data_IF_571961849670
#
_entry.id   IF_571961849670
#
_cell.length_a   1.000
_cell.length_b   1.000
_cell.length_c   1.000
_cell.angle_alpha   90.00
_cell.angle_beta   90.00
_cell.angle_gamma   90.00
#
_symmetry.space_group_name_H-M   'P 1'
#
loop_
_entity.id
_entity.type
_entity.pdbx_description
1 polymer ?
#
# COMPACT_ATOMS: atom_id res chain seq x y z
N UNK A 1 -17.61 34.64 3.58
CA UNK A 1 -17.86 33.07 3.96
C UNK A 1 -16.91 32.70 3.61
N UNK A 2 -15.75 32.06 4.80
CA UNK A 2 -14.76 31.20 3.92
C UNK A 2 -15.07 29.82 3.70
N UNK A 3 -14.54 29.30 2.54
CA UNK A 3 -14.28 27.49 2.23
C UNK A 3 -13.30 27.29 3.19
N UNK A 4 -13.58 26.50 4.18
CA UNK A 4 -12.22 26.11 4.82
C UNK A 4 -11.72 25.02 4.02
N UNK A 5 -10.36 25.03 3.63
CA UNK A 5 -10.18 23.69 2.87
C UNK A 5 -9.64 22.20 3.57
N UNK A 6 -10.00 21.63 2.78
CA UNK A 6 -10.30 20.26 2.97
C UNK A 6 -8.86 19.68 2.94
N UNK A 7 -8.24 18.94 3.57
CA UNK A 7 -7.19 18.31 4.00
C UNK A 7 -7.26 16.99 4.08
N UNK A 8 -6.83 16.10 3.33
CA UNK A 8 -7.06 14.65 3.81
C UNK A 8 -6.41 14.53 5.02
N UNK A 9 -7.09 13.49 5.80
CA UNK A 9 -5.89 12.66 6.99
C UNK A 9 -6.03 10.90 6.98
N UNK A 10 -4.73 11.51 5.96
CA UNK A 10 -3.03 10.58 7.02
C UNK A 10 -2.74 12.20 8.26
N UNK A 11 -3.66 11.19 9.56
CA UNK A 11 -3.72 12.29 11.07
C UNK A 11 -2.55 13.93 10.29
N UNK A 12 -3.21 14.69 10.23
CA UNK A 12 -2.38 15.99 9.33
C UNK A 12 -1.49 16.47 10.59
N UNK A 13 -0.12 16.47 9.98
CA UNK A 13 0.83 17.12 11.15
C UNK A 13 0.40 17.72 12.54
N UNK A 14 -0.43 18.60 11.64
CA UNK A 14 -1.24 19.68 13.39
C UNK A 14 -1.61 18.34 13.74
N UNK A 15 -2.84 17.36 13.18
CA UNK A 15 -3.42 16.42 14.67
C UNK A 15 -1.67 15.07 15.13
N UNK A 16 -1.17 15.13 14.31
CA UNK A 16 -0.28 13.83 14.87
C UNK A 16 0.49 15.55 16.41
N UNK A 17 0.85 16.49 16.09
CA UNK A 17 1.10 17.26 17.04
C UNK A 17 0.46 17.32 17.89
N UNK A 18 -0.85 17.67 18.16
CA UNK A 18 -1.41 17.81 18.79
C UNK A 18 -2.07 16.84 19.61
N UNK A 19 -2.28 15.14 19.43
CA UNK A 19 -2.51 14.11 20.07
C UNK A 19 -0.63 13.82 20.87
N UNK A 20 0.32 13.99 20.14
CA UNK A 20 2.14 14.34 20.53
C UNK A 20 1.72 15.17 22.12
N UNK A 21 1.16 16.09 21.85
CA UNK A 21 1.54 17.29 22.98
C UNK A 21 0.51 17.23 24.04
N UNK A 22 -1.48 17.14 23.75
CA UNK A 22 -2.15 16.89 24.14
C UNK A 22 -2.85 15.90 25.21
N UNK A 23 -2.17 14.32 24.67
CA UNK A 23 -2.55 13.12 25.11
C UNK A 23 -1.62 12.27 25.97
N UNK A 24 -1.62 11.10 26.24
CA UNK A 24 -0.19 10.29 26.41
C UNK A 24 0.18 9.52 25.68
N UNK A 25 -0.68 9.83 24.21
CA UNK A 25 0.00 8.99 23.06
C UNK A 25 1.61 9.43 22.57
N UNK A 26 2.42 8.35 22.20
CA UNK A 26 3.38 8.67 21.86
C UNK A 26 3.10 7.48 20.65
N UNK A 27 3.96 8.11 19.61
CA UNK A 27 4.42 7.08 18.05
C UNK A 27 4.92 6.09 18.82
N UNK A 28 5.95 6.34 19.45
CA UNK A 28 6.95 5.03 19.83
C UNK A 28 6.78 4.38 21.11
N UNK A 29 5.91 4.09 21.45
CA UNK A 29 4.60 3.10 22.40
C UNK A 29 3.87 2.58 21.66
N UNK A 30 3.52 2.43 20.63
CA UNK A 30 2.50 2.24 19.55
C UNK A 30 2.44 0.35 20.05
N UNK A 31 1.40 -0.50 20.41
CA UNK A 31 1.04 -1.47 20.83
C UNK A 31 0.19 -1.71 20.02
N UNK A 32 0.27 -2.92 18.79
CA UNK A 32 -0.52 -3.97 18.04
C UNK A 32 -0.88 -5.55 18.11
N UNK A 33 -2.16 -6.15 18.34
CA UNK A 33 -2.19 -7.06 18.45
C UNK A 33 -3.22 -7.64 17.75
N UNK A 34 -2.82 -7.70 16.34
CA UNK A 34 -3.52 -8.43 15.14
C UNK A 34 -3.78 -9.92 14.72
N UNK A 35 -3.87 -10.46 13.94
CA UNK A 35 -4.30 -11.19 13.05
C UNK A 35 -3.63 -11.19 12.00
N UNK A 36 -2.52 -12.40 11.44
CA UNK A 36 -2.05 -12.64 10.30
C UNK A 36 -2.45 -14.02 9.98
N UNK A 37 -2.37 -14.46 8.32
CA UNK A 37 -2.63 -15.62 7.60
C UNK A 37 -2.14 -15.80 5.99
N UNK A 38 -2.45 -16.71 5.88
CA UNK A 38 -1.81 -16.63 4.07
C UNK A 38 -2.31 -18.00 3.97
N UNK A 39 -2.70 -18.06 2.71
CA UNK A 39 -2.88 -19.51 1.55
C UNK A 39 -2.46 -19.27 0.59
N UNK A 40 -2.19 -20.59 -0.14
CA UNK A 40 -0.75 -20.61 -1.56
C UNK A 40 -1.37 -22.15 -1.90
N UNK A 41 -0.95 -21.87 -3.31
CA UNK A 41 -1.02 -22.97 -3.98
C UNK A 41 0.30 -23.35 -4.21
N UNK A 42 0.49 -24.74 -3.84
CA UNK A 42 1.89 -25.20 -3.65
C UNK A 42 2.30 -25.82 -5.45
N UNK A 43 1.06 -25.75 -6.32
CA UNK A 43 1.62 -26.06 -7.78
C UNK A 43 1.25 -24.19 -8.29
N UNK A 44 1.37 -23.68 -7.82
CA UNK A 44 1.46 -22.38 -8.23
C UNK A 44 -0.09 -22.24 -9.56
N UNK A 45 -0.88 -23.08 -8.91
CA UNK A 45 -2.43 -22.92 -9.91
C UNK A 45 -3.13 -21.95 -9.20
N UNK A 46 -3.29 -20.92 -10.14
CA UNK A 46 -4.44 -19.64 -9.93
C UNK A 46 -5.83 -20.11 -9.87
N UNK A 47 -6.38 -19.87 -8.75
CA UNK A 47 -7.70 -19.84 -8.59
C UNK A 47 -8.08 -18.83 -7.91
N UNK A 48 -9.29 -18.57 -8.22
CA UNK A 48 -10.18 -17.58 -7.48
C UNK A 48 -10.83 -18.12 -5.94
N UNK A 49 -10.52 -19.55 -5.75
CA UNK A 49 -10.93 -20.13 -4.33
C UNK A 49 -9.84 -20.13 -3.42
N UNK A 50 -8.55 -19.36 -3.88
CA UNK A 50 -7.45 -19.09 -2.86
C UNK A 50 -8.05 -17.92 -2.48
N UNK A 51 -8.80 -16.53 -3.41
CA UNK A 51 -8.77 -15.31 -2.39
C UNK A 51 -10.38 -15.61 -1.52
N UNK A 52 -11.12 -16.72 -1.91
CA UNK A 52 -11.82 -16.92 -0.77
C UNK A 52 -11.82 -17.55 -0.09
N UNK A 53 -10.69 -18.48 0.03
CA UNK A 53 -9.79 -18.51 1.34
C UNK A 53 -9.40 -17.74 2.02
N UNK A 54 -8.59 -16.80 1.64
CA UNK A 54 -8.39 -15.81 2.27
C UNK A 54 -9.76 -14.93 2.72
N UNK A 55 -10.11 -14.90 2.23
CA UNK A 55 -11.90 -14.09 2.87
C UNK A 55 -12.02 -14.46 4.24
N UNK A 56 -12.29 -15.99 3.99
CA UNK A 56 -12.79 -16.69 4.92
C UNK A 56 -12.03 -16.66 6.35
N UNK A 57 -10.43 -16.93 6.22
CA UNK A 57 -9.72 -16.60 6.74
C UNK A 57 -9.53 -15.20 7.65
N UNK A 58 -9.64 -14.24 7.09
CA UNK A 58 -9.89 -12.56 7.27
C UNK A 58 -11.03 -12.72 8.54
N UNK A 59 -11.86 -13.47 8.01
CA UNK A 59 -13.40 -13.13 8.58
C UNK A 59 -13.34 -13.30 9.97
N UNK A 60 -12.46 -14.95 9.64
CA UNK A 60 -12.57 -15.71 11.06
C UNK A 60 -11.78 -14.84 12.24
N UNK A 61 -10.92 -14.04 11.70
CA UNK A 61 -10.18 -12.95 12.54
C UNK A 61 -10.43 -12.26 13.51
N UNK A 62 -12.11 -11.67 12.74
CA UNK A 62 -12.73 -10.47 13.63
C UNK A 62 -12.81 -10.22 14.80
N UNK A 63 -12.47 -11.35 15.81
CA UNK A 63 -12.41 -11.58 17.17
C UNK A 63 -11.31 -10.72 17.40
N UNK A 64 -10.15 -11.25 16.47
CA UNK A 64 -8.51 -10.16 17.27
C UNK A 64 -8.44 -8.59 16.36
N UNK A 65 -9.28 -8.49 15.67
CA UNK A 65 -9.81 -7.16 15.40
C UNK A 65 -10.70 -5.68 16.24
N UNK A 66 -10.12 -5.18 16.23
CA UNK A 66 -11.03 -3.34 16.74
C UNK A 66 -11.81 -2.84 16.03
N UNK A 67 -12.55 -2.19 16.71
CA UNK A 67 -13.35 -1.34 15.95
C UNK A 67 -13.37 0.20 16.97
N UNK A 68 -12.88 1.34 16.17
CA UNK A 68 -13.24 2.78 16.65
C UNK A 68 -14.70 2.67 17.02
N UNK A 69 -14.70 3.49 17.70
CA UNK A 69 -15.98 4.02 18.58
C UNK A 69 -17.15 4.18 18.74
N UNK A 70 -16.96 4.21 16.66
CA UNK A 70 -18.63 4.01 15.71
C UNK A 70 -18.62 2.51 15.98
N UNK A 71 -18.15 1.32 16.18
CA UNK A 71 -18.42 0.11 16.01
C UNK A 71 -18.14 -0.38 14.97
N UNK A 72 -18.37 0.23 13.67
CA UNK A 72 -18.14 -0.18 12.21
C UNK A 72 -16.70 0.31 11.41
N UNK A 73 -16.38 1.65 11.82
CA UNK A 73 -14.69 1.57 11.46
C UNK A 73 -13.95 0.79 12.28
N UNK A 74 -13.26 -0.02 11.06
CA UNK A 74 -11.78 -0.59 11.91
C UNK A 74 -10.77 0.00 11.58
N UNK A 75 -9.58 -0.71 12.26
CA UNK A 75 -8.64 -0.11 12.38
C UNK A 75 -7.75 -0.71 11.21
N UNK A 76 -7.95 -1.36 10.77
CA UNK A 76 -7.31 -1.59 9.36
C UNK A 76 -7.58 -3.29 8.68
N UNK A 77 -7.70 -3.55 7.71
CA UNK A 77 -7.63 -4.76 6.50
C UNK A 77 -7.49 -4.64 5.48
N UNK A 78 -6.47 -6.08 5.17
CA UNK A 78 -5.76 -5.78 3.87
C UNK A 78 -5.71 -7.43 3.39
N UNK A 79 -5.39 -7.44 1.91
CA UNK A 79 -4.82 -8.61 1.37
C UNK A 79 -3.79 -8.62 0.24
N UNK A 80 -2.92 -9.36 0.48
CA UNK A 80 -1.48 -9.09 -0.73
C UNK A 80 -1.85 -10.66 -1.59
N UNK A 81 -2.25 -10.19 -3.10
CA UNK A 81 -2.08 -11.61 -3.43
C UNK A 81 -1.11 -11.41 -4.86
N UNK A 82 -0.95 -12.53 -5.72
CA UNK A 82 -0.63 -12.13 -7.21
C UNK A 82 -1.43 -11.36 -7.70
N UNK A 83 -0.72 -10.61 -8.60
CA UNK A 83 -1.25 -9.73 -9.57
C UNK A 83 -2.57 -10.74 -10.80
N UNK A 84 -4.27 -10.55 -10.02
CA UNK A 84 -4.93 -11.42 -11.58
C UNK A 84 -4.90 -10.57 -12.63
N UNK A 85 -3.74 -11.17 -13.74
CA UNK A 85 -3.63 -10.40 -14.98
C UNK A 85 -4.90 -10.40 -16.16
N UNK A 86 -5.36 -11.83 -15.88
CA UNK A 86 -6.80 -11.53 -17.16
C UNK A 86 -8.28 -10.46 -16.37
N UNK A 87 -8.40 -10.09 -14.98
CA UNK A 87 -9.23 -9.26 -14.57
C UNK A 87 -8.82 -8.02 -14.97
N UNK A 88 -7.37 -7.74 -15.19
CA UNK A 88 -6.32 -6.58 -15.41
C UNK A 88 -6.49 -5.79 -17.31
N UNK A 89 -5.94 -6.95 -17.54
CA UNK A 89 -5.95 -7.11 -19.26
C UNK A 89 -7.25 -6.88 -19.67
N UNK A 90 -8.65 -7.68 -19.59
CA UNK A 90 -9.79 -6.76 -19.53
C UNK A 90 -10.25 -5.94 -19.61
N UNK A 91 -10.19 -4.99 -18.76
CA UNK A 91 -10.42 -4.21 -17.72
C UNK A 91 -9.45 -2.79 -18.62
N UNK A 92 -8.24 -2.86 -18.39
CA UNK A 92 -7.53 -1.98 -18.76
C UNK A 92 -7.84 -1.83 -20.52
N UNK A 93 -7.73 -3.00 -21.46
CA UNK A 93 -8.04 -2.79 -22.68
C UNK A 93 -9.66 -2.56 -22.83
N UNK A 94 -10.63 -2.30 -22.13
CA UNK A 94 -11.78 -1.87 -22.27
C UNK A 94 -11.96 -0.61 -21.80
N UNK A 95 -11.00 0.01 -21.35
CA UNK A 95 -11.37 1.79 -20.27
C UNK A 95 -10.11 2.51 -21.39
N UNK A 96 -9.33 1.83 -21.84
CA UNK A 96 -8.14 2.58 -22.39
C UNK A 96 -7.99 2.12 -23.41
N UNK A 97 -8.42 1.27 -23.97
CA UNK A 97 -8.43 0.44 -25.53
C UNK A 97 -6.33 0.18 -25.55
N UNK A 98 -5.96 -0.84 -24.55
CA UNK A 98 -4.53 -0.65 -24.40
C UNK A 98 -4.73 -2.13 -24.28
N UNK A 99 -3.76 -3.01 -24.54
CA UNK A 99 -2.94 -4.54 -25.12
C UNK A 99 -1.85 -4.12 -23.87
N UNK A 100 -2.30 -4.86 -22.31
CA UNK A 100 -1.49 -5.06 -21.23
C UNK A 100 0.19 -5.98 -22.29
N UNK A 101 1.22 -5.80 -21.72
CA UNK A 101 2.30 -6.41 -22.06
C UNK A 101 2.27 -7.75 -20.78
N UNK A 102 2.82 -8.64 -21.50
CA UNK A 102 2.59 -10.15 -21.02
C UNK A 102 2.94 -9.94 -19.47
N UNK A 103 2.84 -10.95 -18.60
CA UNK A 103 2.67 -10.75 -17.47
C UNK A 103 4.12 -11.27 -16.60
N UNK A 104 4.57 -9.72 -16.01
CA UNK A 104 6.29 -9.95 -15.30
C UNK A 104 6.96 -9.15 -16.88
N UNK A 105 6.33 -8.35 -17.67
CA UNK A 105 6.50 -7.30 -18.55
C UNK A 105 5.99 -6.07 -18.05
N UNK A 106 4.99 -6.01 -17.34
CA UNK A 106 4.13 -4.81 -16.66
C UNK A 106 4.72 -4.50 -15.14
N UNK A 107 4.21 -3.50 -14.69
CA UNK A 107 4.04 -3.64 -13.22
C UNK A 107 2.89 -2.61 -12.72
N UNK A 108 2.17 -3.45 -11.86
CA UNK A 108 0.96 -2.47 -11.84
C UNK A 108 0.60 -1.98 -10.04
N UNK A 109 0.15 -1.35 -9.59
CA UNK A 109 0.17 -0.63 -8.09
C UNK A 109 -1.07 0.49 -7.86
N UNK A 110 -1.15 0.11 -6.38
CA UNK A 110 -2.26 0.85 -5.92
C UNK A 110 -1.63 2.48 -5.53
N UNK A 111 -2.05 3.25 -5.46
CA UNK A 111 -1.66 4.67 -4.80
C UNK A 111 -2.97 5.17 -4.47
N UNK A 112 -2.76 5.36 -2.80
CA UNK A 112 -3.58 6.39 -2.31
C UNK A 112 -3.46 7.80 -2.40
N UNK A 113 -3.90 8.47 -3.17
CA UNK A 113 -3.76 10.33 -3.37
C UNK A 113 -4.97 11.22 -3.26
N UNK A 114 -4.47 12.27 -3.12
CA UNK A 114 -5.47 13.16 -2.52
C UNK A 114 -6.46 13.60 -3.95
N UNK A 115 -7.48 14.19 -3.85
CA UNK A 115 -8.45 14.55 -5.01
C UNK A 115 -8.02 16.05 -5.59
N UNK A 116 -7.46 16.62 -4.64
CA UNK A 116 -6.95 17.96 -5.44
C UNK A 116 -5.53 17.75 -5.67
N UNK A 117 -4.59 17.01 -5.26
CA UNK A 117 -3.15 16.99 -5.73
C UNK A 117 -3.49 15.86 -7.06
N UNK A 118 -4.48 15.16 -7.41
CA UNK A 118 -4.42 13.84 -8.39
C UNK A 118 -3.76 14.33 -9.79
N UNK A 119 -4.01 15.63 -10.13
CA UNK A 119 -3.26 15.92 -11.55
C UNK A 119 -1.84 16.18 -11.47
N UNK A 120 -1.39 17.08 -10.50
CA UNK A 120 -0.01 17.42 -10.12
C UNK A 120 0.50 15.89 -9.74
N UNK A 121 -0.39 14.92 -8.53
CA UNK A 121 0.41 13.37 -8.56
C UNK A 121 0.53 12.73 -10.08
N UNK A 122 -0.08 12.77 -11.21
CA UNK A 122 -0.04 11.54 -12.09
C UNK A 122 1.32 12.55 -12.82
N UNK A 123 1.54 13.80 -13.14
CA UNK A 123 2.36 14.36 -13.73
C UNK A 123 3.85 13.99 -12.81
N UNK A 124 3.75 14.20 -11.36
CA UNK A 124 4.98 14.07 -10.63
C UNK A 124 5.40 12.65 -10.72
N UNK A 125 4.49 11.65 -10.54
CA UNK A 125 4.74 10.04 -10.91
C UNK A 125 5.31 9.84 -12.44
N UNK A 126 4.75 10.36 -13.42
CA UNK A 126 4.70 10.04 -14.73
C UNK A 126 6.55 10.60 -15.24
N UNK A 127 6.82 11.58 -14.07
CA UNK A 127 8.05 11.92 -14.59
C UNK A 127 9.06 11.41 -13.86
N UNK A 128 8.92 11.07 -12.50
CA UNK A 128 9.63 10.15 -11.62
C UNK A 128 9.75 8.78 -12.49
N UNK A 129 8.54 8.02 -13.02
CA UNK A 129 8.61 7.00 -14.05
C UNK A 129 9.93 6.73 -15.08
N UNK A 130 9.56 8.28 -16.48
CA UNK A 130 10.54 8.46 -17.09
C UNK A 130 11.90 8.49 -16.53
N UNK A 131 12.02 9.35 -15.42
CA UNK A 131 13.67 9.08 -14.70
C UNK A 131 14.06 7.87 -14.11
N UNK A 132 13.04 6.81 -13.76
CA UNK A 132 13.74 5.22 -13.96
C UNK A 132 13.97 4.51 -14.88
N UNK A 133 13.32 5.31 -16.18
CA UNK A 133 13.56 4.73 -17.54
C UNK A 133 12.58 3.82 -17.68
N UNK A 134 11.04 3.97 -17.05
CA UNK A 134 9.66 3.08 -17.08
C UNK A 134 8.91 4.35 -17.81
N UNK A 135 8.04 3.82 -18.35
CA UNK A 135 6.28 4.02 -18.86
C UNK A 135 5.27 3.89 -18.14
N UNK A 136 4.70 4.80 -18.32
CA UNK A 136 3.29 4.99 -17.78
C UNK A 136 2.34 4.07 -19.09
N UNK A 137 1.91 2.91 -18.93
CA UNK A 137 0.89 2.91 -19.62
C UNK A 137 -0.62 2.95 -19.93
N UNK A 138 -0.83 3.07 -18.35
CA UNK A 138 -2.62 3.37 -17.69
C UNK A 138 -2.57 3.85 -16.23
N UNK A 139 -3.68 4.63 -16.35
CA UNK A 139 -4.17 4.93 -14.69
C UNK A 139 -5.56 4.38 -14.83
N UNK A 140 -5.98 3.35 -14.09
CA UNK A 140 -7.26 2.79 -13.65
C UNK A 140 -7.89 3.34 -12.59
N UNK A 141 -9.04 3.66 -12.53
CA UNK A 141 -9.63 4.09 -11.52
C UNK A 141 -9.99 2.53 -10.45
N UNK A 142 -10.02 2.40 -9.43
CA UNK A 142 -10.54 1.19 -8.82
C UNK A 142 -12.24 1.66 -8.66
N UNK A 143 -12.58 0.82 -8.70
CA UNK A 143 -14.29 0.26 -8.94
C UNK A 143 -14.46 0.09 -6.82
N UNK A 144 -14.80 0.71 -6.47
CA UNK A 144 -14.82 0.91 -4.92
C UNK A 144 -16.53 0.76 -4.08
N UNK A 145 -16.96 0.39 -2.98
CA UNK A 145 -18.27 0.59 -2.59
C UNK A 145 -17.65 1.36 -1.37
N UNK A 146 -18.06 2.42 -0.87
CA UNK A 146 -18.13 3.47 0.17
C UNK A 146 -19.21 3.33 0.82
N UNK A 147 -20.26 2.24 0.79
CA UNK A 147 -21.10 2.32 1.28
C UNK A 147 -21.40 1.26 2.58
N UNK A 148 -20.41 0.82 2.93
CA UNK A 148 -20.12 -0.31 3.36
C UNK A 148 -18.65 0.32 4.18
N UNK A 149 -18.55 0.91 4.44
CA UNK A 149 -17.39 2.30 5.22
C UNK A 149 -18.21 2.81 6.69
N UNK A 150 -17.46 2.20 8.05
CA UNK A 150 -17.91 3.57 9.00
C UNK A 150 -17.71 4.79 8.86
N UNK A 151 -18.15 5.04 9.59
CA UNK A 151 -18.32 6.79 9.57
C UNK A 151 -16.74 7.68 9.55
N UNK A 152 -16.14 7.33 10.59
CA UNK A 152 -14.51 7.81 10.24
C UNK A 152 -14.00 7.22 9.27
N UNK A 153 -13.91 5.91 8.98
CA UNK A 153 -13.29 5.73 7.86
C UNK A 153 -13.33 6.59 6.90
N UNK A 154 -14.89 6.65 5.83
CA UNK A 154 -15.15 7.44 5.32
C UNK A 154 -14.65 8.82 5.14
N UNK A 155 -14.32 9.83 6.50
CA UNK A 155 -14.05 11.36 6.20
C UNK A 155 -12.57 10.61 5.98
N UNK A 156 -11.75 10.01 6.31
CA UNK A 156 -10.85 9.75 5.22
C UNK A 156 -10.34 9.10 4.44
N UNK A 157 -11.06 8.88 3.29
CA UNK A 157 -11.19 7.76 2.03
C UNK A 157 -10.30 8.48 1.10
N UNK A 158 -9.32 7.56 0.86
CA UNK A 158 -8.07 8.39 -0.02
C UNK A 158 -8.90 8.44 -1.49
N UNK A 159 -8.25 8.88 -2.60
CA UNK A 159 -8.48 8.77 -4.18
C UNK A 159 -7.64 7.82 -4.62
N UNK A 160 -8.22 6.16 -4.92
CA UNK A 160 -7.40 5.39 -5.26
C UNK A 160 -7.15 4.74 -6.68
N UNK A 161 -6.01 5.38 -7.22
CA UNK A 161 -5.52 5.13 -8.30
C UNK A 161 -4.85 3.88 -8.44
N UNK A 162 -5.10 3.24 -9.59
CA UNK A 162 -4.16 2.20 -10.20
C UNK A 162 -3.59 2.79 -11.55
N UNK A 163 -2.27 2.09 -10.87
CA UNK A 163 -1.30 2.51 -12.20
C UNK A 163 -0.19 1.29 -12.77
N UNK A 164 -0.20 1.33 -13.68
CA UNK A 164 0.10 0.11 -15.29
C UNK A 164 1.67 1.31 -15.90
N UNK A 165 2.71 0.62 -15.45
CA UNK A 165 3.81 0.87 -15.85
C UNK A 165 4.67 -0.06 -16.53
N UNK A 166 4.99 -0.31 -17.66
CA UNK A 166 6.53 -0.99 -18.57
C UNK A 166 7.91 -0.42 -18.51
N UNK A 167 8.21 -1.00 -19.69
CA UNK A 167 10.24 -0.10 -19.86
C UNK A 167 10.12 -1.56 -21.05
N UNK A 168 10.92 -0.79 -21.76
CA UNK A 168 11.76 -1.50 -23.11
C UNK A 168 13.04 -2.63 -22.49
N UNK A 169 13.29 -2.35 -21.44
CA UNK A 169 13.97 -3.98 -20.63
C UNK A 169 13.30 -4.46 -19.58
N UNK A 170 11.79 -4.24 -19.99
CA UNK A 170 10.87 -5.32 -19.03
C UNK A 170 10.98 -6.83 -19.22
N UNK A 171 11.73 -7.30 -20.25
CA UNK A 171 12.29 -8.66 -20.17
C UNK A 171 13.31 -9.17 -19.74
N UNK A 172 13.74 -8.14 -19.48
CA UNK A 172 15.04 -8.37 -17.79
C UNK A 172 14.39 -8.23 -16.75
N UNK A 173 14.01 -9.05 -16.12
CA UNK A 173 13.27 -8.97 -15.11
C UNK A 173 13.89 -8.41 -13.44
N UNK A 174 14.90 -8.89 -13.12
CA UNK A 174 15.61 -8.45 -12.38
C UNK A 174 16.07 -6.92 -12.55
N UNK A 175 16.36 -6.57 -13.79
CA UNK A 175 16.36 -4.82 -14.11
C UNK A 175 15.41 -4.34 -13.70
N UNK A 176 13.84 -5.14 -13.95
CA UNK A 176 12.65 -4.28 -14.62
C UNK A 176 12.01 -4.03 -12.68
N UNK A 177 12.52 -5.12 -11.87
CA UNK A 177 11.95 -4.93 -10.73
C UNK A 177 13.00 -3.96 -9.88
N UNK A 178 14.34 -3.36 -10.02
CA UNK A 178 14.97 -2.74 -9.13
C UNK A 178 14.77 -1.62 -9.54
N UNK A 179 14.46 -0.97 -11.52
CA UNK A 179 13.70 0.42 -11.36
C UNK A 179 11.85 0.63 -11.06
N UNK A 180 11.56 -0.91 -10.81
CA UNK A 180 10.06 -0.52 -10.09
C UNK A 180 10.51 -0.16 -8.37
N UNK A 181 11.21 -1.00 -8.08
CA UNK A 181 11.51 -0.61 -6.38
C UNK A 181 11.70 0.60 -6.26
N UNK A 182 13.30 1.46 -7.39
CA UNK A 182 13.72 2.74 -7.51
C UNK A 182 12.57 3.86 -7.46
N UNK A 183 11.42 3.21 -8.31
CA UNK A 183 10.53 4.36 -8.75
C UNK A 183 9.59 5.00 -7.71
N UNK A 184 9.30 3.32 -6.65
CA UNK A 184 8.23 3.10 -5.46
C UNK A 184 8.90 4.36 -4.25
N UNK A 185 10.33 3.83 -4.65
CA UNK A 185 11.47 4.90 -3.04
C UNK A 185 11.37 6.45 -3.79
N UNK A 186 11.49 6.51 -4.58
CA UNK A 186 11.46 8.32 -5.40
C UNK A 186 10.20 8.83 -5.82
N UNK A 187 9.20 8.21 -5.53
CA UNK A 187 7.60 8.43 -5.29
C UNK A 187 6.80 9.06 -3.74
N UNK A 188 7.73 8.48 -3.29
CA UNK A 188 7.17 8.46 -1.99
C UNK A 188 7.74 9.40 -1.34
N UNK A 189 9.20 9.84 -1.65
CA UNK A 189 10.38 11.13 -1.10
C UNK A 189 10.22 12.16 -1.97
N UNK A 190 10.12 11.96 -3.41
CA UNK A 190 10.40 13.24 -4.08
C UNK A 190 8.73 13.96 -3.87
N UNK A 191 7.32 13.15 -4.21
CA UNK A 191 5.94 13.61 -4.47
C UNK A 191 5.78 14.38 -2.91
N UNK A 192 6.31 13.67 -1.77
CA UNK A 192 5.97 14.25 -0.48
C UNK A 192 7.23 15.92 -0.65
N UNK A 193 7.94 16.12 -1.16
CA UNK A 193 9.09 17.30 -1.22
C UNK A 193 8.42 18.66 -2.12
N UNK A 194 7.47 18.00 -3.24
CA UNK A 194 6.58 18.32 -3.96
C UNK A 194 4.98 19.12 -3.34
N UNK A 195 4.73 18.96 -2.38
CA UNK A 195 3.74 18.92 -1.51
C UNK A 195 2.74 18.06 -2.19
N UNK A 196 3.16 17.13 -2.51
CA UNK A 196 2.04 15.90 -2.91
C UNK A 196 1.81 14.98 -2.19
N UNK A 197 0.49 14.77 -1.20
CA UNK A 197 0.64 13.12 -0.54
C UNK A 197 0.48 12.43 -1.44
N UNK A 198 0.75 11.52 -1.57
CA UNK A 198 0.63 9.81 -2.12
C UNK A 198 1.31 9.04 -1.24
N UNK A 199 0.61 7.86 -1.21
CA UNK A 199 0.64 6.62 -0.28
C UNK A 199 0.86 5.43 -1.47
N UNK A 200 1.88 4.77 -1.57
CA UNK A 200 2.25 3.83 -2.82
C UNK A 200 2.01 2.41 -2.12
N UNK A 201 0.70 2.10 -2.12
CA UNK A 201 0.06 0.74 -1.32
C UNK A 201 1.19 -0.22 -1.91
N UNK A 202 1.12 -0.63 -3.34
CA UNK A 202 1.99 -1.74 -3.60
C UNK A 202 2.27 -0.91 -5.15
N UNK A 203 3.53 -1.75 -5.88
CA UNK A 203 4.04 -1.27 -6.79
C UNK A 203 4.91 -2.63 -7.16
N UNK A 204 4.16 -3.83 -8.11
CA UNK A 204 5.10 -4.43 -8.05
C UNK A 204 4.88 -5.18 -9.67
N UNK A 205 5.53 -6.26 -10.58
CA UNK A 205 5.37 -6.95 -11.63
C UNK A 205 4.76 -8.51 -11.04
N UNK A 206 4.62 -8.70 -9.82
CA UNK A 206 4.21 -9.81 -9.35
C UNK A 206 2.80 -10.31 -8.14
N UNK A 207 3.22 -8.94 -7.69
CA UNK A 207 2.01 -8.99 -6.55
C UNK A 207 1.22 -7.47 -6.69
N UNK A 208 -0.31 -7.75 -5.57
CA UNK A 208 -0.68 -6.62 -5.28
C UNK A 208 -1.65 -6.97 -4.16
N UNK A 209 -2.00 -5.46 -3.26
CA UNK A 209 -1.97 -5.64 -2.24
C UNK A 209 -3.13 -4.36 -2.36
N UNK A 210 -4.66 -4.84 -1.89
CA UNK A 210 -5.80 -4.33 -1.17
C UNK A 210 -6.08 -4.08 0.17
N UNK A 211 -5.97 -2.90 1.28
CA UNK A 211 -6.29 -2.73 1.86
C UNK A 211 -6.51 -1.10 2.11
N UNK A 212 -6.90 -1.21 3.65
CA UNK A 212 -7.67 -0.29 4.10
C UNK A 212 -8.27 0.20 5.62
N UNK A 213 -8.83 1.09 6.06
CA UNK A 213 -9.09 1.52 7.13
C UNK A 213 -10.90 0.89 7.39
N UNK A 214 -10.53 -0.57 7.43
CA UNK A 214 -12.06 -1.78 7.24
C UNK A 214 -11.63 -2.15 8.84
N UNK A 215 -13.10 -2.79 8.98
CA UNK A 215 -13.33 -4.19 9.67
C UNK A 215 -12.57 -5.62 9.13
N UNK A 216 -12.52 -6.67 9.56
CA UNK A 216 -12.41 -7.77 8.94
C UNK A 216 -13.10 -8.01 7.44
N UNK A 217 -15.10 -7.77 7.96
CA UNK A 217 -16.13 -8.11 6.68
C UNK A 217 -15.78 -7.26 5.83
N UNK A 218 -15.44 -5.58 5.44
CA UNK A 218 -16.04 -4.84 5.20
C UNK A 218 -14.72 -4.34 4.04
N UNK A 219 -13.47 -5.33 3.56
CA UNK A 219 -12.50 -5.25 2.72
C UNK A 219 -12.85 -5.64 1.13
N UNK A 220 -13.56 -7.21 1.60
CA UNK A 220 -13.70 -7.80 0.46
C UNK A 220 -15.32 -7.39 -0.01
N UNK A 221 -16.04 -6.51 0.74
CA UNK A 221 -17.60 -5.92 -0.22
C UNK A 221 -16.98 -4.74 -0.63
N UNK A 222 -15.97 -3.57 0.26
CA UNK A 222 -15.07 -2.51 -0.54
C UNK A 222 -15.16 -2.58 -1.96
N UNK A 223 -13.95 -3.65 -2.07
CA UNK A 223 -13.19 -3.27 -3.25
C UNK A 223 -14.28 -4.06 -4.22
N UNK A 224 -14.87 -4.05 -5.45
CA UNK A 224 -15.55 -5.05 -6.37
C UNK A 224 -14.29 -5.67 -7.42
N UNK A 225 -13.27 -5.52 -6.86
CA UNK A 225 -11.93 -6.47 -7.71
C UNK A 225 -12.19 -8.07 -7.30
N UNK A 226 -12.33 -7.78 -5.81
CA UNK A 226 -12.08 -8.87 -5.27
C UNK A 226 -13.56 -9.50 -4.85
N UNK A 227 -14.52 -9.41 -5.13
CA UNK A 227 -15.51 -9.87 -5.58
C UNK A 227 -15.93 -10.66 -6.98
N UNK A 228 -14.71 -9.70 -7.95
CA UNK A 228 -15.11 -10.81 -9.18
C UNK A 228 -14.44 -12.14 -9.26
N UNK A 229 -15.02 -13.25 -9.85
CA UNK A 229 -14.72 -14.31 -10.27
C UNK A 229 -13.45 -14.64 -11.21
N UNK A 230 -12.96 -13.49 -11.79
CA UNK A 230 -12.02 -13.30 -12.36
C UNK A 230 -10.61 -13.02 -11.83
N UNK A 231 -10.46 -13.01 -10.32
CA UNK A 231 -9.79 -12.62 -9.61
C UNK A 231 -9.55 -13.92 -9.45
N UNK A 232 -8.11 -14.42 -10.21
CA UNK A 232 -7.65 -15.75 -9.68
C UNK A 232 -5.98 -15.47 -9.09
N UNK A 233 -5.63 -16.26 -8.08
CA UNK A 233 -4.39 -15.86 -7.44
C UNK A 233 -4.03 -16.92 -6.97
N UNK A 234 -2.61 -16.97 -6.90
CA UNK A 234 -2.23 -18.10 -6.74
C UNK A 234 -1.33 -18.22 -4.70
N UNK A 235 -1.58 -16.82 -4.58
CA UNK A 235 -1.48 -16.30 -2.87
C UNK A 235 -2.60 -15.60 -2.50
N UNK A 236 -2.87 -15.43 -1.45
CA UNK A 236 -3.51 -14.43 -0.86
C UNK A 236 -3.15 -14.52 1.06
N UNK A 237 -2.58 -13.72 1.31
CA UNK A 237 -1.66 -13.17 2.41
C UNK A 237 -3.18 -12.01 3.12
N UNK A 238 -3.42 -12.48 4.38
CA UNK A 238 -4.21 -11.41 4.57
C UNK A 238 -4.09 -11.12 6.11
N UNK A 239 -4.47 -9.68 6.77
CA UNK A 239 -4.21 -9.10 7.66
C UNK A 239 -4.85 -8.09 8.60
N UNK A 240 -5.28 -8.44 9.55
CA UNK A 240 -6.84 -7.70 10.66
C UNK A 240 -5.85 -6.87 11.14
N UNK A 241 -5.96 -5.91 11.58
CA UNK A 241 -5.23 -4.55 12.73
C UNK A 241 -5.83 -4.77 13.35
N UNK A 242 -5.45 -4.74 15.26
CA UNK A 242 -5.80 -3.86 16.24
C UNK A 242 -5.13 -3.11 16.88
N UNK A 243 -5.21 -2.38 16.89
CA UNK A 243 -4.54 -1.16 17.39
C UNK A 243 -5.21 -0.86 18.71
N UNK A 244 -4.46 -0.88 19.93
CA UNK A 244 -4.72 -0.34 21.27
C UNK A 244 -4.29 1.18 21.89
N UNK A 245 -3.73 1.68 20.99
CA UNK A 245 -3.24 3.07 20.83
C UNK A 245 -3.24 4.27 19.77
N UNK A 246 -3.59 3.76 19.09
CA UNK A 246 -3.48 4.99 17.76
C UNK A 246 -4.76 5.24 17.00
N UNK A 247 -4.82 6.85 16.25
CA UNK A 247 -5.69 6.71 15.91
C UNK A 247 -5.97 5.88 14.11
N UNK A 248 -6.74 5.12 13.98
CA UNK A 248 -6.55 4.28 12.72
C UNK A 248 -6.62 5.33 11.49
N UNK A 249 -5.60 4.50 10.18
CA UNK A 249 -5.19 5.56 8.92
C UNK A 249 -5.38 4.38 8.04
N UNK A 250 -5.87 4.68 6.53
CA UNK A 250 -5.44 3.89 5.44
C UNK A 250 -4.22 3.25 5.07
N UNK A 251 -3.43 3.92 5.29
CA UNK A 251 -1.79 4.16 5.49
C UNK A 251 -1.01 3.08 6.01
N UNK A 252 -1.81 2.80 7.39
CA UNK A 252 -1.43 1.95 8.22
C UNK A 252 -1.47 0.68 8.30
N UNK A 253 -2.95 0.43 7.48
CA UNK A 253 -3.24 -0.85 7.49
C UNK A 253 -2.38 -1.97 6.41
N UNK A 254 -2.54 -3.18 6.88
CA UNK A 254 -1.37 -4.01 6.47
C UNK A 254 -2.38 -4.96 5.17
N UNK A 255 -1.43 -5.99 4.48
CA UNK A 255 -0.14 -5.94 4.91
C UNK A 255 0.52 -4.67 4.02
N UNK A 256 2.00 -4.97 3.95
CA UNK A 256 2.53 -4.27 3.69
C UNK A 256 3.38 -4.38 2.41
N UNK A 257 4.50 -4.37 1.51
CA UNK A 257 5.07 -4.44 0.61
C UNK A 257 5.86 -6.08 0.04
N UNK A 258 5.81 -6.68 1.41
CA UNK A 258 6.20 -7.81 1.39
C UNK A 258 6.29 -8.90 2.35
N UNK A 259 5.34 -7.78 3.60
CA UNK A 259 5.39 -8.59 5.10
C UNK A 259 4.40 -8.38 5.67
N UNK A 260 3.77 -9.32 6.74
CA UNK A 260 2.49 -8.22 7.14
C UNK A 260 3.20 -9.20 8.67
N UNK A 261 2.37 -8.23 9.95
CA UNK A 261 3.33 -8.36 10.83
C UNK A 261 2.29 -8.56 12.20
N UNK A 262 2.59 -9.68 12.73
CA UNK A 262 2.00 -9.58 14.05
C UNK A 262 2.28 -9.43 15.47
N UNK A 263 2.10 -9.14 15.70
CA UNK A 263 3.87 -8.11 17.04
C UNK A 263 4.06 -7.13 17.01
N UNK A 264 5.47 -6.56 17.89
CA UNK A 264 5.78 -5.62 18.07
C UNK A 264 7.27 -5.41 18.21
N UNK A 265 7.64 -4.31 17.25
CA UNK A 265 9.56 -4.61 17.20
C UNK A 265 9.81 -3.30 18.42
N UNK A 266 10.56 -3.94 19.83
CA UNK A 266 10.42 -3.40 20.98
C UNK A 266 12.30 -2.72 20.37
N UNK A 267 12.70 -2.72 19.83
CA UNK A 267 14.12 -2.42 19.57
C UNK A 267 13.97 -1.58 18.59
N UNK A 268 12.55 -0.94 17.78
CA UNK A 268 13.04 -0.40 16.76
C UNK A 268 13.12 1.09 16.49
N UNK A 269 13.78 1.93 17.93
CA UNK A 269 14.56 2.96 17.78
C UNK A 269 15.84 2.51 17.31
N UNK A 270 16.50 1.94 17.64
CA UNK A 270 17.84 1.31 17.43
C UNK A 270 18.25 0.58 16.95
N UNK A 271 17.02 -0.17 15.92
CA UNK A 271 17.18 -0.77 14.29
C UNK A 271 16.63 0.79 13.46
N UNK A 272 16.19 1.41 13.28
CA UNK A 272 16.12 3.17 12.40
C UNK A 272 17.75 3.65 13.16
N UNK A 273 17.95 3.50 13.92
CA UNK A 273 19.17 4.51 14.23
C UNK A 273 20.57 3.41 13.31
N UNK A 274 20.52 2.48 13.96
CA UNK A 274 21.80 1.87 12.87
C UNK A 274 21.15 1.39 11.50
N UNK A 275 20.29 1.57 10.87
CA UNK A 275 19.31 1.88 9.39
C UNK A 275 20.61 3.06 9.16
N UNK A 276 19.97 3.80 9.98
CA UNK A 276 20.27 5.52 9.17
C UNK A 276 22.23 5.59 9.38
N UNK A 277 22.81 5.29 10.34
CA UNK A 277 24.25 5.14 10.68
C UNK A 277 25.19 4.20 9.06
N UNK A 278 24.25 3.20 8.47
CA UNK A 278 24.87 1.97 7.79
C UNK A 278 24.73 2.96 6.23
N UNK A 279 23.24 3.60 6.00
CA UNK A 279 22.88 4.45 4.94
C UNK A 279 24.75 5.29 4.35
N UNK A 280 25.31 5.51 4.92
CA UNK A 280 26.58 6.53 4.47
C UNK A 280 27.55 5.24 4.32
N UNK A 281 27.78 3.86 4.65
CA UNK A 281 28.20 3.14 3.88
C UNK A 281 28.40 1.75 2.71
N UNK A 282 26.75 1.82 2.65
CA UNK A 282 26.16 0.44 1.88
C UNK A 282 26.32 1.20 0.80
N UNK A 283 26.62 -0.23 0.20
CA UNK A 283 26.45 -0.33 -1.33
C UNK A 283 26.41 -1.01 -1.95
N UNK A 284 25.46 -1.20 -3.10
CA UNK A 284 24.94 -2.67 -4.46
C UNK A 284 25.75 -2.44 -5.57
N UNK A 285 25.97 -3.68 -5.55
CA UNK A 285 26.34 -3.88 -7.32
C UNK A 285 25.41 -3.93 -8.20
N UNK A 286 23.85 -3.99 -7.92
CA UNK A 286 22.63 -3.84 -8.53
C UNK A 286 22.50 -2.17 -8.64
N UNK A 287 22.52 -1.25 -7.43
CA UNK A 287 22.06 0.06 -7.71
C UNK A 287 23.36 1.00 -7.70
N UNK A 288 25.00 0.51 -8.28
CA UNK A 288 26.25 0.97 -8.19
C UNK A 288 25.80 2.39 -7.26
N UNK A 289 26.49 3.65 -8.41
CA UNK A 289 26.12 5.09 -7.55
C UNK A 289 24.64 5.34 -7.68
N UNK A 290 23.61 4.88 -8.11
CA UNK A 290 22.34 5.26 -7.46
C UNK A 290 22.03 4.63 -6.34
N UNK A 291 22.74 3.92 -4.98
CA UNK A 291 22.38 3.61 -4.50
C UNK A 291 21.64 4.95 -3.52
N UNK A 292 22.21 6.14 -3.28
CA UNK A 292 21.51 7.18 -2.53
C UNK A 292 20.21 7.63 -3.01
N UNK A 293 20.09 7.20 -4.48
CA UNK A 293 18.13 7.84 -4.23
C UNK A 293 17.14 6.25 -3.51
N UNK A 294 18.08 5.88 -3.40
CA UNK A 294 17.08 4.65 -2.14
C UNK A 294 16.76 5.26 -1.08
N UNK A 295 17.85 6.37 -0.42
CA UNK A 295 17.41 6.63 1.38
C UNK A 295 16.58 8.14 1.41
N UNK A 296 16.31 8.46 2.50
CA UNK A 296 16.25 7.26 3.70
C UNK A 296 15.73 6.25 3.22
N UNK A 297 16.11 4.71 3.70
CA UNK A 297 16.06 3.25 3.59
C UNK A 297 14.57 3.03 4.67
N UNK A 298 14.64 3.47 5.66
CA UNK A 298 13.37 4.08 6.75
C UNK A 298 13.16 4.84 6.39
N UNK A 299 11.62 5.24 6.12
CA UNK A 299 11.11 6.47 5.72
C UNK A 299 10.96 7.52 6.79
N UNK A 300 10.37 8.50 7.40
CA UNK A 300 10.04 8.81 8.67
C UNK A 300 8.33 8.51 9.03
N UNK A 301 7.99 8.52 10.63
CA UNK A 301 6.53 8.33 10.61
C UNK A 301 6.09 7.19 10.53
N UNK A 302 7.01 6.20 9.74
CA UNK A 302 6.31 4.30 9.90
C UNK A 302 6.28 3.70 10.70
N UNK A 303 5.08 3.00 10.81
CA UNK A 303 5.01 1.57 11.56
C UNK A 303 6.22 1.36 11.82
N UNK A 304 6.46 0.47 12.98
CA UNK A 304 7.60 -0.73 13.25
C UNK A 304 7.25 -2.25 12.25
N UNK A 305 6.35 -2.40 12.22
CA UNK A 305 6.09 -3.03 10.69
C UNK A 305 6.25 -2.44 8.91
N UNK A 306 6.03 -1.20 9.66
CA UNK A 306 6.24 -0.20 7.83
C UNK A 306 7.75 -0.50 7.77
N UNK A 307 8.54 -0.57 8.68
CA UNK A 307 9.54 0.11 8.72
C UNK A 307 10.65 -1.25 8.85
N UNK A 308 10.37 -2.05 9.05
CA UNK A 308 10.91 -3.37 8.98
C UNK A 308 10.90 -3.70 7.45
N UNK A 309 9.29 -3.49 7.09
CA UNK A 309 9.12 -3.85 5.30
C UNK A 309 10.57 -3.40 4.02
N UNK A 310 11.00 -1.80 4.88
CA UNK A 310 11.89 -1.04 4.03
C UNK A 310 13.08 -1.44 4.14
N UNK A 311 13.59 -2.44 5.15
CA UNK A 311 15.00 -2.78 5.50
C UNK A 311 15.24 -4.50 4.65
#
# INVERSE_FOLDING_TARGET
>A
MEMGRKKMVILSEEQLEYAAKNSLWRPQLEKDACGVGFCASVKGIQTHEILKAGRVMLERMAHRGACVGDNDSGDGAGVMTAIPDDLYRDDIKRTNDIDLPPLGQYATGILFLSPESYKQAKESFSDLARGCKLQVLAWRKLKVNSDHLGRESRKTEPLMRQVFVTSDFASNQKRFHQAIYLLRKQTTIRMLQQGVSCYVVSLSATTIVYKGQFTSHQLFLYYDDLQNPKFVTHLAMVHSRFSTNTFPSWSRAQPNRMLAHNGEINTLRGNINFMKAREGIMSSREYGESIHKLYPVVENEMTDSGSLTMC
#
